data_IF_352615407915
#
_entry.id   IF_352615407915
#
_cell.length_a   1.000
_cell.length_b   1.000
_cell.length_c   1.000
_cell.angle_alpha   90.00
_cell.angle_beta   90.00
_cell.angle_gamma   90.00
#
_symmetry.space_group_name_H-M   'P 1'
#
loop_
_entity.id
_entity.type
_entity.pdbx_description
1 polymer ?
#
# COMPACT_ATOMS: atom_id res chain seq x y z
N UNK A 1 -29.60 35.38 -40.35
CA UNK A 1 -30.21 34.74 -39.87
C UNK A 1 -29.99 33.21 -39.15
N UNK A 2 -28.22 33.46 -38.60
CA UNK A 2 -27.61 33.20 -37.27
C UNK A 2 -28.36 32.18 -36.64
N UNK A 3 -28.22 30.92 -36.33
CA UNK A 3 -27.83 29.89 -35.68
C UNK A 3 -28.45 30.74 -34.34
N UNK A 4 -29.84 29.93 -33.96
CA UNK A 4 -30.21 30.15 -32.56
C UNK A 4 -30.10 28.51 -32.40
N UNK A 5 -29.23 27.82 -31.68
CA UNK A 5 -28.61 26.97 -31.23
C UNK A 5 -29.02 27.26 -29.66
N UNK A 6 -29.70 26.05 -29.20
CA UNK A 6 -30.87 26.43 -28.26
C UNK A 6 -29.62 25.73 -26.90
N UNK A 7 -29.08 27.03 -26.26
CA UNK A 7 -28.31 26.76 -25.02
C UNK A 7 -28.42 25.65 -24.07
N UNK A 8 -29.72 24.62 -24.16
CA UNK A 8 -30.15 23.43 -23.56
C UNK A 8 -29.22 21.93 -24.03
N UNK A 9 -29.03 22.63 -25.31
CA UNK A 9 -27.99 20.92 -25.80
C UNK A 9 -27.05 21.34 -25.40
N UNK A 10 -26.31 22.35 -25.17
CA UNK A 10 -24.68 22.35 -24.12
C UNK A 10 -24.60 22.06 -23.18
N UNK A 11 -25.73 22.26 -21.85
CA UNK A 11 -25.72 22.11 -20.72
C UNK A 11 -25.59 20.39 -20.50
N UNK A 12 -26.38 19.81 -21.32
CA UNK A 12 -26.27 17.93 -21.41
C UNK A 12 -25.62 17.55 -21.70
N UNK A 13 -24.70 17.81 -22.98
CA UNK A 13 -23.24 17.43 -23.50
C UNK A 13 -21.85 17.51 -22.85
N UNK A 14 -21.87 18.98 -21.76
CA UNK A 14 -21.25 19.54 -20.71
C UNK A 14 -21.28 18.21 -19.83
N UNK A 15 -21.94 17.44 -19.30
CA UNK A 15 -22.42 16.56 -18.14
C UNK A 15 -22.07 14.91 -18.71
N UNK A 16 -21.99 14.89 -19.62
CA UNK A 16 -20.51 13.52 -20.35
C UNK A 16 -19.32 14.09 -20.78
N UNK A 17 -19.21 15.24 -20.20
CA UNK A 17 -17.57 15.22 -20.45
C UNK A 17 -16.90 15.10 -19.13
N UNK A 18 -17.26 14.69 -17.91
CA UNK A 18 -16.62 14.50 -16.93
C UNK A 18 -17.23 13.18 -15.63
N UNK A 19 -17.13 12.21 -16.90
CA UNK A 19 -17.10 10.88 -16.15
C UNK A 19 -16.34 11.19 -14.76
N UNK A 20 -18.03 11.29 -13.45
CA UNK A 20 -17.05 10.58 -12.37
C UNK A 20 -16.45 10.02 -11.78
N UNK A 21 -15.44 9.49 -11.77
CA UNK A 21 -14.34 8.94 -11.79
C UNK A 21 -15.11 7.64 -10.15
N UNK A 22 -15.96 7.01 -10.14
CA UNK A 22 -16.18 6.28 -9.07
C UNK A 22 -14.88 5.23 -8.61
N UNK A 23 -14.39 6.09 -7.34
CA UNK A 23 -12.49 5.06 -6.95
C UNK A 23 -13.23 4.47 -6.02
N UNK A 24 -13.12 2.85 -6.34
CA UNK A 24 -14.10 1.84 -5.27
C UNK A 24 -12.25 1.27 -4.97
N UNK A 25 -12.03 1.48 -3.65
CA UNK A 25 -10.69 0.93 -3.28
C UNK A 25 -10.80 -0.77 -2.91
N UNK A 26 -10.03 -1.50 -3.33
CA UNK A 26 -9.75 -2.75 -3.16
C UNK A 26 -8.92 -3.18 -2.48
N UNK A 27 -9.47 -3.83 -1.14
CA UNK A 27 -7.66 -4.04 -0.07
C UNK A 27 -8.12 -5.90 -0.68
N UNK A 28 -6.65 -6.12 -0.29
CA UNK A 28 -6.23 -7.46 -0.45
C UNK A 28 -5.23 -8.19 0.44
N UNK A 29 -5.62 -8.92 1.48
CA UNK A 29 -4.38 -9.31 2.26
C UNK A 29 -3.80 -10.21 1.57
N UNK A 30 -2.29 -10.08 1.43
CA UNK A 30 -1.34 -11.27 1.05
C UNK A 30 -0.63 -11.73 1.91
N UNK A 31 0.54 -13.04 1.21
CA UNK A 31 1.63 -13.63 2.29
C UNK A 31 2.71 -13.46 1.20
N UNK A 32 3.58 -13.54 2.19
CA UNK A 32 5.06 -13.83 1.37
C UNK A 32 4.99 -14.93 0.18
N UNK A 33 5.17 -14.11 -0.76
CA UNK A 33 5.54 -15.26 -2.06
C UNK A 33 4.29 -15.42 -3.02
N UNK A 34 2.83 -14.32 -2.76
CA UNK A 34 1.84 -14.46 -3.60
C UNK A 34 1.90 -13.12 -4.01
N UNK A 35 0.78 -12.80 -5.57
CA UNK A 35 0.89 -12.42 -6.48
C UNK A 35 -0.58 -12.39 -6.47
N UNK A 36 -0.87 -10.90 -7.28
CA UNK A 36 -1.52 -9.49 -7.49
C UNK A 36 -1.89 -9.36 -8.89
N UNK A 37 -1.99 -9.91 -10.11
CA UNK A 37 -2.61 -10.08 -11.41
C UNK A 37 -3.49 -8.84 -11.82
N UNK A 38 -2.92 -8.06 -12.16
CA UNK A 38 -3.73 -6.27 -12.88
C UNK A 38 -3.61 -6.44 -14.46
N UNK A 39 -5.31 -6.79 -14.65
CA UNK A 39 -5.35 -6.80 -16.26
C UNK A 39 -5.87 -5.33 -16.56
N UNK A 40 -5.43 -4.48 -17.35
CA UNK A 40 -5.51 -3.57 -18.11
C UNK A 40 -5.35 -3.24 -19.63
N UNK A 41 -6.20 -2.36 -20.16
CA UNK A 41 -6.44 -2.47 -21.25
C UNK A 41 -5.21 -3.74 -22.42
N UNK A 42 -5.85 -4.68 -22.12
CA UNK A 42 -5.17 -5.99 -22.75
C UNK A 42 -4.03 -6.52 -22.26
N UNK A 43 -2.93 -5.69 -21.21
CA UNK A 43 -2.42 -5.95 -20.40
C UNK A 43 -2.37 -6.23 -19.01
N UNK A 44 -1.12 -7.27 -18.89
CA UNK A 44 -1.01 -8.02 -17.69
C UNK A 44 0.20 -7.33 -16.58
N UNK A 45 -0.15 -7.01 -15.46
CA UNK A 45 0.71 -6.81 -14.44
C UNK A 45 0.72 -7.22 -13.41
N UNK A 46 1.72 -7.99 -12.58
CA UNK A 46 1.53 -9.09 -11.90
C UNK A 46 3.00 -8.53 -10.74
N UNK A 47 2.11 -7.89 -9.61
CA UNK A 47 2.58 -7.72 -8.59
C UNK A 47 2.58 -8.82 -7.58
N UNK A 48 3.95 -8.81 -7.24
CA UNK A 48 4.50 -9.97 -6.00
C UNK A 48 4.95 -9.03 -4.84
N UNK A 49 5.07 -9.96 -3.46
CA UNK A 49 5.35 -9.87 -2.65
C UNK A 49 6.66 -10.74 -2.11
N UNK A 50 7.89 -9.66 -3.00
CA UNK A 50 9.25 -10.50 -2.59
C UNK A 50 10.15 -10.64 -1.27
N UNK A 51 9.50 -9.53 0.03
CA UNK A 51 10.24 -9.62 0.50
C UNK A 51 9.40 -9.26 2.11
N UNK A 52 9.23 -9.27 3.50
CA UNK A 52 8.57 -8.86 4.56
C UNK A 52 9.09 -8.42 5.28
N UNK A 53 9.05 -7.15 6.23
CA UNK A 53 10.87 -6.54 7.13
C UNK A 53 10.02 -5.83 7.92
N UNK A 54 9.00 -6.37 8.79
CA UNK A 54 8.59 -5.55 10.10
C UNK A 54 7.15 -5.32 9.79
N UNK A 55 7.05 -3.71 9.24
CA UNK A 55 5.92 -2.96 9.24
C UNK A 55 6.30 -2.58 7.97
N UNK A 56 7.62 -3.12 6.88
CA UNK A 56 7.80 -2.76 5.31
C UNK A 56 7.86 -3.97 4.80
N UNK A 57 7.25 -3.92 3.37
CA UNK A 57 7.42 -4.94 2.48
C UNK A 57 8.24 -4.59 1.06
N UNK A 58 8.95 -5.33 0.11
CA UNK A 58 9.51 -5.05 -0.64
C UNK A 58 8.54 -5.57 -1.81
N UNK A 59 8.12 -4.83 -2.65
CA UNK A 59 7.12 -5.35 -3.63
C UNK A 59 7.66 -5.73 -5.27
N UNK A 60 7.44 -6.36 -6.22
CA UNK A 60 8.47 -6.78 -7.28
C UNK A 60 7.30 -6.51 -8.15
N UNK A 61 6.81 -6.00 -9.36
CA UNK A 61 6.33 -5.52 -10.58
C UNK A 61 7.26 -6.79 -11.66
N UNK A 62 6.37 -7.11 -12.37
CA UNK A 62 6.34 -8.09 -13.70
C UNK A 62 5.48 -7.54 -14.77
N UNK A 63 5.74 -7.20 -15.83
CA UNK A 63 5.06 -6.88 -16.60
C UNK A 63 5.80 -6.09 -17.65
N UNK A 64 4.79 -5.46 -18.68
CA UNK A 64 5.12 -4.80 -20.21
C UNK A 64 5.90 -2.91 -19.81
N UNK A 65 6.47 -2.68 -20.11
CA UNK A 65 7.19 -1.41 -20.04
C UNK A 65 5.97 -0.27 -20.67
N UNK A 66 4.66 -0.46 -21.19
CA UNK A 66 3.71 0.55 -20.79
C UNK A 66 3.22 0.64 -19.47
N UNK A 67 3.29 0.22 -18.55
CA UNK A 67 2.81 0.53 -17.15
C UNK A 67 3.73 1.70 -16.60
N UNK A 68 3.21 2.49 -16.39
CA UNK A 68 3.87 3.37 -15.41
C UNK A 68 3.27 3.01 -14.32
N UNK A 69 4.33 2.77 -13.19
CA UNK A 69 4.53 2.20 -11.74
C UNK A 69 5.63 3.66 -11.00
N UNK A 70 4.62 4.44 -10.48
CA UNK A 70 4.60 5.65 -9.45
C UNK A 70 5.05 5.39 -8.14
N UNK A 71 6.00 5.49 -7.42
CA UNK A 71 5.84 5.73 -5.55
C UNK A 71 5.19 6.92 -5.78
N UNK A 72 4.18 7.19 -5.15
CA UNK A 72 3.79 8.18 -4.03
C UNK A 72 4.37 7.88 -2.48
N UNK A 73 5.27 9.14 -2.50
CA UNK A 73 6.17 9.49 -1.25
C UNK A 73 5.22 9.68 -0.09
N UNK A 74 4.95 9.13 1.03
CA UNK A 74 4.32 9.74 2.13
C UNK A 74 5.08 11.21 3.10
N UNK A 75 4.65 11.95 3.21
CA UNK A 75 5.51 12.93 3.35
C UNK A 75 6.32 13.09 4.96
N UNK A 76 7.10 13.52 5.39
CA UNK A 76 7.35 12.88 6.72
C UNK A 76 6.42 13.41 7.67
N UNK A 77 6.85 12.38 8.51
CA UNK A 77 6.19 12.24 10.04
C UNK A 77 6.37 13.46 10.46
N UNK A 78 5.80 14.92 10.83
CA UNK A 78 5.99 15.69 11.93
C UNK A 78 6.78 14.95 12.81
N UNK A 79 7.68 15.29 13.75
CA UNK A 79 8.03 15.05 14.75
C UNK A 79 7.64 15.59 15.84
N UNK A 80 6.50 14.73 16.28
CA UNK A 80 5.61 15.28 17.36
C UNK A 80 6.53 15.09 18.52
N UNK A 81 6.95 15.82 18.78
CA UNK A 81 7.77 16.66 20.36
C UNK A 81 7.28 16.78 21.21
N UNK A 82 6.53 15.37 21.92
CA UNK A 82 5.45 15.21 22.83
C UNK A 82 6.86 14.23 23.86
N UNK A 83 7.06 14.46 24.47
CA UNK A 83 7.93 14.07 25.78
C UNK A 83 6.59 12.87 26.45
N UNK A 84 6.33 12.02 25.68
CA UNK A 84 5.57 10.17 26.49
C UNK A 84 7.43 9.40 26.79
N UNK A 85 6.59 10.15 28.07
CA UNK A 85 7.90 9.32 29.45
C UNK A 85 7.97 8.23 28.73
N UNK A 86 9.29 7.62 28.60
CA UNK A 86 9.47 7.14 28.14
C UNK A 86 9.15 5.37 28.77
N UNK A 87 8.25 4.78 28.81
CA UNK A 87 7.57 3.10 29.12
C UNK A 87 8.80 2.77 29.09
N UNK A 88 9.56 2.44 29.70
CA UNK A 88 10.52 1.60 30.41
C UNK A 88 9.52 0.07 30.54
N UNK A 89 9.57 -0.49 29.26
CA UNK A 89 8.90 -1.97 29.56
C UNK A 89 10.41 -2.91 30.26
N UNK A 90 10.33 -2.75 31.45
CA UNK A 90 11.50 -3.41 32.30
C UNK A 90 10.69 -5.04 31.48
N UNK A 91 11.86 -5.59 30.12
CA UNK A 91 11.70 -6.97 30.28
C UNK A 91 12.08 -7.91 32.10
N UNK A 92 11.63 -8.82 32.35
CA UNK A 92 12.28 -9.35 33.17
C UNK A 92 12.88 -10.02 32.93
N UNK A 93 14.64 -9.91 33.11
CA UNK A 93 15.62 -10.57 32.30
C UNK A 93 15.02 -11.95 33.37
N UNK A 94 15.00 -13.01 32.65
CA UNK A 94 14.47 -14.55 33.09
C UNK A 94 16.00 -14.91 33.51
N UNK A 95 16.37 -15.03 35.09
CA UNK A 95 17.48 -16.09 35.26
C UNK A 95 18.04 -17.15 34.56
N UNK A 96 18.87 -16.79 33.88
CA UNK A 96 19.12 -18.54 33.10
C UNK A 96 19.21 -19.98 34.14
N UNK A 97 18.49 -20.74 33.59
CA UNK A 97 17.69 -21.59 34.71
C UNK A 97 19.84 -21.98 34.85
N UNK A 98 20.20 -22.39 35.78
CA UNK A 98 21.56 -23.16 36.05
C UNK A 98 21.51 -25.03 35.30
N UNK A 99 22.43 -25.17 35.15
CA UNK A 99 22.56 -26.74 33.89
C UNK A 99 22.60 -27.45 35.42
N UNK A 100 21.21 -28.81 34.89
CA UNK A 100 21.67 -29.77 35.98
C UNK A 100 23.09 -29.61 36.61
N UNK A 101 23.46 -30.02 37.91
CA UNK A 101 24.24 -30.59 38.32
C UNK A 101 24.80 -32.19 37.68
N UNK A 102 25.41 -32.45 36.56
CA UNK A 102 26.10 -33.62 36.41
C UNK A 102 26.88 -34.09 37.66
N UNK A 103 26.46 -35.43 38.05
CA UNK A 103 26.62 -36.31 39.03
C UNK A 103 28.15 -36.74 38.66
N UNK A 104 28.80 -36.46 39.66
CA UNK A 104 30.45 -37.09 39.08
C UNK A 104 30.17 -38.63 40.41
N UNK A 105 30.07 -39.68 39.68
CA UNK A 105 30.37 -41.07 40.36
C UNK A 105 30.78 -41.78 39.55
#
# INVERSE_FOLDING_TARGET
MILLIDAQLLGIAFSFLFPRREYIMLVLTRKFGESIRINHMGETLELRIVKLHGSSCRLGFDGSKTFQILRRELPPRPRSGVNAKAAVVKFPHGKPAAPPAEAVG
#
